data_IF_218836495701
#
_entry.id   IF_218836495701
#
_cell.length_a   1.000
_cell.length_b   1.000
_cell.length_c   1.000
_cell.angle_alpha   90.00
_cell.angle_beta   90.00
_cell.angle_gamma   90.00
#
_symmetry.space_group_name_H-M   'P 1'
#
loop_
_entity.id
_entity.type
_entity.pdbx_description
1 polymer ?
#
# COMPACT_ATOMS: atom_id res chain seq x y z
N UNK A 1 -3.56 2.09 -23.20
CA UNK A 1 -3.94 1.96 -21.71
C UNK A 1 -3.40 0.91 -21.04
N UNK A 2 -3.04 0.93 -19.69
CA UNK A 2 -2.64 0.23 -19.20
C UNK A 2 -3.42 -0.64 -18.34
N UNK A 3 -2.03 -1.83 -18.56
CA UNK A 3 -2.98 -3.76 -18.06
C UNK A 3 -2.83 -3.50 -16.71
N UNK A 4 -3.66 -3.90 -15.72
CA UNK A 4 -3.57 -4.36 -14.27
C UNK A 4 -2.59 -4.90 -13.90
N UNK A 5 -2.09 -4.51 -12.90
CA UNK A 5 -0.94 -5.32 -12.50
C UNK A 5 -1.22 -5.91 -11.76
N UNK A 6 -0.80 -7.59 -10.97
CA UNK A 6 -1.20 -8.77 -10.39
C UNK A 6 -0.17 -8.86 -9.48
N UNK A 7 -0.37 -8.84 -7.86
CA UNK A 7 -0.09 -8.79 -7.05
C UNK A 7 -0.57 -10.32 -6.11
N UNK A 8 0.03 -11.16 -5.68
CA UNK A 8 -0.41 -12.18 -4.93
C UNK A 8 0.68 -12.11 -2.78
N UNK A 9 0.04 -11.82 -1.92
CA UNK A 9 0.78 -11.85 -0.93
C UNK A 9 0.08 -12.72 0.40
N UNK A 10 0.91 -12.86 1.42
CA UNK A 10 0.13 -13.60 2.44
C UNK A 10 -0.06 -12.96 3.28
N UNK A 11 -1.06 -13.73 3.86
CA UNK A 11 -2.01 -13.36 5.31
C UNK A 11 -3.01 -14.46 6.45
N UNK A 12 -3.01 -14.38 7.43
CA UNK A 12 -2.72 -15.05 8.77
C UNK A 12 -4.62 -15.07 9.11
N UNK A 13 -5.03 -13.88 8.54
CA UNK A 13 -6.50 -14.11 8.56
C UNK A 13 -7.32 -13.45 7.93
N UNK A 14 -8.14 -14.37 6.92
CA UNK A 14 -9.15 -13.63 5.77
C UNK A 14 -10.24 -13.00 6.01
N UNK A 15 -10.71 -12.70 7.42
CA UNK A 15 -11.74 -11.64 7.94
C UNK A 15 -11.27 -10.75 8.13
N UNK A 16 -9.69 -10.99 8.68
CA UNK A 16 -9.71 -9.84 9.08
C UNK A 16 -8.83 -8.35 7.96
N UNK A 17 -8.47 -9.28 6.79
CA UNK A 17 -7.98 -8.61 5.82
C UNK A 17 -8.93 -8.57 4.70
N UNK A 18 -10.25 -8.81 4.83
CA UNK A 18 -11.42 -8.43 3.42
C UNK A 18 -11.76 -6.99 4.42
N UNK A 19 -12.10 -7.40 5.88
CA UNK A 19 -12.39 -6.18 6.71
C UNK A 19 -11.75 -4.36 6.42
N UNK A 20 -10.33 -4.87 6.78
CA UNK A 20 -8.94 -4.12 6.22
C UNK A 20 -9.45 -3.48 4.71
N UNK A 21 -9.15 -4.42 3.31
CA UNK A 21 -9.09 -3.62 1.93
C UNK A 21 -10.43 -3.46 2.03
N UNK A 22 -11.22 -3.55 1.97
CA UNK A 22 -12.81 -3.22 1.70
C UNK A 22 -13.00 -2.01 2.62
N UNK A 23 -12.84 -1.64 3.90
CA UNK A 23 -13.53 -0.83 4.59
C UNK A 23 -12.32 0.00 4.71
N UNK A 24 -11.26 0.24 4.75
CA UNK A 24 -10.05 1.01 4.70
C UNK A 24 -9.44 1.49 3.72
N UNK A 25 -9.10 0.63 2.47
CA UNK A 25 -8.52 0.72 1.41
C UNK A 25 -9.75 1.08 0.39
N UNK A 26 -10.86 0.84 0.63
CA UNK A 26 -11.66 1.02 -0.09
C UNK A 26 -12.24 0.02 -1.61
N UNK A 27 -11.17 -0.86 -1.44
CA UNK A 27 -10.85 -2.40 -2.60
C UNK A 27 -12.44 -2.75 -2.55
N UNK A 28 -13.03 -3.12 -3.76
CA UNK A 28 -13.65 -3.99 -4.26
C UNK A 28 -13.45 -5.51 -4.15
N UNK A 29 -13.97 -6.42 -3.67
CA UNK A 29 -14.00 -7.93 -3.81
C UNK A 29 -14.24 -8.69 -4.88
N UNK A 30 -13.52 -8.96 -5.59
CA UNK A 30 -14.06 -10.18 -6.88
C UNK A 30 -13.86 -11.53 -6.52
N UNK A 31 -13.23 -12.52 -7.08
CA UNK A 31 -13.50 -14.13 -6.40
C UNK A 31 -13.12 -14.39 -4.93
N UNK A 32 -13.37 -14.98 -4.43
CA UNK A 32 -13.23 -15.45 -2.86
C UNK A 32 -13.24 -17.61 -2.79
N UNK A 33 -12.07 -17.89 -1.57
CA UNK A 33 -12.75 -19.18 -1.32
C UNK A 33 -12.35 -19.31 -0.01
N UNK A 34 -12.25 -20.48 0.86
CA UNK A 34 -11.73 -20.22 2.26
C UNK A 34 -9.72 -20.35 2.39
N UNK A 35 -9.14 -19.94 1.26
CA UNK A 35 -7.89 -19.72 1.53
C UNK A 35 -7.46 -18.82 0.69
N UNK A 36 -8.04 -17.96 -0.12
CA UNK A 36 -7.51 -16.32 -0.77
C UNK A 36 -8.78 -15.90 -0.84
N UNK A 37 -8.32 -14.41 -1.51
CA UNK A 37 -9.37 -13.52 -1.74
C UNK A 37 -8.59 -12.26 -2.60
N UNK A 38 -9.10 -12.35 -3.88
CA UNK A 38 -8.96 -11.23 -4.95
C UNK A 38 -9.53 -10.06 -4.36
N UNK A 39 -9.02 -8.50 -4.84
CA UNK A 39 -9.57 -7.56 -4.65
C UNK A 39 -8.97 -6.41 -5.69
N UNK A 40 -10.02 -5.67 -6.17
CA UNK A 40 -9.44 -4.67 -6.98
C UNK A 40 -9.18 -3.44 -6.10
N UNK A 41 -7.67 -3.64 -6.04
CA UNK A 41 -6.70 -2.00 -5.37
C UNK A 41 -6.69 -1.16 -6.28
N UNK A 42 -7.50 -0.15 -6.65
CA UNK A 42 -6.93 1.18 -7.65
C UNK A 42 -7.14 0.51 -9.40
N UNK A 43 -7.85 -0.41 -9.61
CA UNK A 43 -8.11 -1.25 -10.95
C UNK A 43 -6.43 -1.94 -11.26
N UNK A 44 -6.45 -2.39 -10.12
CA UNK A 44 -4.90 -3.48 -10.05
C UNK A 44 -5.50 -5.22 -9.10
N UNK A 45 -5.06 -5.95 -10.08
CA UNK A 45 -5.71 -7.39 -9.29
C UNK A 45 -4.51 -7.59 -7.86
N UNK A 46 -4.93 -7.78 -6.60
CA UNK A 46 -4.11 -8.31 -5.94
C UNK A 46 -4.62 -9.54 -4.94
N UNK A 47 -4.39 -10.52 -4.33
CA UNK A 47 -4.66 -11.43 -4.00
C UNK A 47 -4.38 -11.89 -2.65
N UNK A 48 -5.30 -11.69 -1.72
CA UNK A 48 -4.45 -12.41 -0.42
C UNK A 48 -4.73 -14.14 -0.49
N UNK A 49 -3.45 -14.47 0.12
CA UNK A 49 -3.40 -15.87 0.37
C UNK A 49 -3.06 -16.29 1.82
N UNK A 50 -4.43 -16.97 2.43
CA UNK A 50 -4.00 -17.63 3.25
C UNK A 50 -3.08 -18.48 3.92
N UNK A 51 -2.31 -18.40 5.05
CA UNK A 51 -0.85 -19.20 5.48
C UNK A 51 -0.88 -19.25 6.65
N UNK A 52 -0.13 -19.85 7.34
CA UNK A 52 0.14 -19.99 8.74
C UNK A 52 0.58 -18.88 9.70
N UNK A 53 1.91 -18.65 8.91
CA UNK A 53 2.68 -17.61 9.72
C UNK A 53 3.40 -16.84 8.70
N UNK A 54 3.60 -15.34 8.53
CA UNK A 54 4.38 -14.53 8.17
C UNK A 54 5.64 -14.45 8.29
N UNK A 55 6.88 -14.63 7.53
CA UNK A 55 8.16 -14.19 7.90
C UNK A 55 8.15 -12.48 8.06
N UNK A 56 9.25 -11.88 9.05
CA UNK A 56 9.71 -10.62 9.54
C UNK A 56 10.16 -10.18 7.87
N UNK A 57 9.53 -9.23 7.37
CA UNK A 57 10.66 -8.33 6.45
C UNK A 57 11.82 -7.59 7.05
N UNK A 58 12.63 -7.94 6.01
CA UNK A 58 13.48 -6.73 6.61
C UNK A 58 13.25 -5.15 5.99
N UNK A 59 14.41 -4.72 6.21
CA UNK A 59 14.01 -3.13 6.14
C UNK A 59 15.75 -2.77 5.59
N UNK A 60 15.06 -1.08 5.06
CA UNK A 60 16.55 -0.91 4.16
C UNK A 60 16.34 0.59 4.66
N UNK A 61 17.62 1.33 4.79
CA UNK A 61 17.54 2.85 4.89
C UNK A 61 17.03 3.51 3.62
N UNK A 62 16.31 4.46 3.91
CA UNK A 62 15.84 5.54 3.04
C UNK A 62 15.59 6.81 3.16
N UNK A 63 16.12 7.81 2.72
CA UNK A 63 15.80 9.03 3.17
C UNK A 63 15.70 9.52 4.79
N UNK A 64 16.41 9.20 5.44
CA UNK A 64 16.54 8.85 6.68
C UNK A 64 14.93 7.24 7.57
N UNK A 65 14.69 6.88 6.37
CA UNK A 65 13.86 5.92 7.34
C UNK A 65 14.26 4.81 7.23
N UNK A 66 13.91 4.10 8.03
CA UNK A 66 13.61 2.43 7.78
C UNK A 66 12.72 1.51 7.01
N UNK A 67 12.73 1.58 6.03
CA UNK A 67 11.68 1.08 5.09
C UNK A 67 11.70 -0.24 5.33
N UNK A 68 10.47 -1.08 5.07
CA UNK A 68 10.34 -2.69 4.60
C UNK A 68 10.82 -2.88 3.32
N UNK A 69 11.80 -3.98 3.09
CA UNK A 69 12.22 -4.34 1.77
C UNK A 69 10.87 -4.78 0.87
N UNK A 70 9.99 -5.48 1.63
CA UNK A 70 9.19 -6.21 0.94
C UNK A 70 7.47 -4.86 0.84
N UNK A 71 7.23 -4.71 0.36
CA UNK A 71 6.56 -3.72 0.57
C UNK A 71 5.52 -3.44 -0.59
N UNK A 72 4.23 -3.08 -1.36
CA UNK A 72 3.44 -2.80 -2.16
C UNK A 72 2.34 -1.46 -2.03
N UNK A 73 1.99 -1.05 -2.73
CA UNK A 73 0.79 -0.30 -3.31
C UNK A 73 0.81 0.20 -4.64
N UNK A 74 0.03 1.52 -4.36
CA UNK A 74 0.04 1.91 -5.95
C UNK A 74 0.42 3.98 -6.00
N UNK A 75 1.24 3.90 -6.62
CA UNK A 75 1.41 5.75 -6.95
C UNK A 75 0.08 6.17 -7.48
N UNK A 76 -0.32 6.96 -6.54
CA UNK A 76 -1.60 7.70 -6.71
C UNK A 76 -1.73 9.21 -7.38
N UNK A 77 -2.40 9.85 -8.19
CA UNK A 77 -2.44 11.09 -7.89
C UNK A 77 -2.27 12.19 -6.61
N UNK A 78 -1.96 13.19 -6.83
CA UNK A 78 -1.74 13.67 -5.50
C UNK A 78 -3.30 13.93 -4.69
N UNK A 79 -4.06 14.07 -5.41
CA UNK A 79 -5.62 14.33 -5.13
C UNK A 79 -6.17 12.97 -4.40
N UNK A 80 -5.52 11.93 -4.95
CA UNK A 80 -6.29 10.67 -4.26
C UNK A 80 -5.22 9.76 -3.18
N UNK A 81 -4.05 10.64 -3.49
CA UNK A 81 -3.26 10.75 -2.09
C UNK A 81 -3.38 11.23 -0.37
N UNK A 82 -3.96 12.58 -0.95
CA UNK A 82 -4.38 13.32 -0.05
C UNK A 82 -5.68 12.96 0.47
N UNK A 83 -7.01 12.94 -0.48
CA UNK A 83 -8.28 11.75 0.38
C UNK A 83 -7.42 10.37 1.26
N UNK A 84 -7.20 9.90 0.58
CA UNK A 84 -6.35 8.30 1.10
C UNK A 84 -5.94 8.23 2.72
N UNK A 85 -5.06 9.48 2.83
CA UNK A 85 -4.50 9.98 3.45
C UNK A 85 -5.18 10.44 4.84
N UNK A 86 -6.13 11.65 4.50
CA UNK A 86 -7.44 12.29 5.55
C UNK A 86 -7.87 10.80 5.81
N UNK A 87 -8.71 9.78 5.41
CA UNK A 87 -9.71 9.04 5.53
C UNK A 87 -8.85 7.93 6.36
N UNK A 88 -7.25 7.64 5.84
CA UNK A 88 -6.29 6.71 7.03
C UNK A 88 -6.67 7.22 8.70
N UNK A 89 -6.19 8.61 8.70
CA UNK A 89 -6.21 9.28 9.96
C UNK A 89 -7.64 9.84 10.87
N UNK A 90 -8.61 9.75 10.00
CA UNK A 90 -9.89 9.17 10.50
C UNK A 90 -10.38 7.94 11.00
N UNK A 91 -9.64 6.90 10.22
CA UNK A 91 -9.86 5.79 10.89
C UNK A 91 -8.85 4.92 11.48
N UNK A 92 -7.83 5.82 12.67
CA UNK A 92 -6.84 6.20 13.35
C UNK A 92 -5.96 5.43 12.92
N UNK A 93 -5.21 4.71 11.62
CA UNK A 93 -4.97 3.96 11.47
C UNK A 93 -2.91 4.41 11.44
N UNK A 94 -2.22 3.60 12.30
CA UNK A 94 -0.61 3.75 12.80
C UNK A 94 -0.34 3.51 11.93
N UNK A 95 0.74 4.65 11.38
CA UNK A 95 1.97 4.81 10.34
C UNK A 95 2.65 3.72 10.72
N UNK A 96 3.43 3.29 9.91
CA UNK A 96 5.44 2.83 9.73
C UNK A 96 5.86 4.10 9.51
N UNK A 97 6.06 4.49 8.74
CA UNK A 97 5.94 6.06 7.89
C UNK A 97 5.10 6.94 8.34
N UNK A 98 4.96 7.82 8.68
CA UNK A 98 3.89 9.32 8.83
C UNK A 98 3.51 9.90 7.55
N UNK A 99 2.67 10.25 6.82
CA UNK A 99 2.54 10.84 5.89
C UNK A 99 3.66 12.01 5.57
N UNK A 100 4.03 12.63 4.64
CA UNK A 100 5.75 13.18 4.50
C UNK A 100 5.64 13.78 3.08
N UNK A 101 6.75 14.42 2.75
CA UNK A 101 7.68 14.71 1.24
C UNK A 101 8.81 13.83 1.38
N UNK A 102 8.97 13.13 0.46
CA UNK A 102 10.64 12.19 0.57
C UNK A 102 11.35 13.07 -0.54
N UNK A 103 12.97 13.43 -0.88
CA UNK A 103 13.43 14.00 -1.46
C UNK A 103 13.11 15.03 -2.12
N UNK A 104 12.67 16.01 -0.80
CA UNK A 104 12.23 17.21 -0.97
C UNK A 104 13.25 18.48 -1.77
N UNK A 105 12.98 19.03 -2.99
CA UNK A 105 14.05 20.04 -3.84
C UNK A 105 14.55 19.02 -4.53
N UNK A 106 15.13 17.90 -4.65
CA UNK A 106 15.32 16.88 -5.96
C UNK A 106 14.85 15.86 -6.89
N UNK A 107 15.45 15.67 -7.65
CA UNK A 107 14.78 14.65 -8.59
C UNK A 107 13.96 13.62 -7.64
N UNK A 108 12.65 13.38 -8.31
CA UNK A 108 11.49 12.33 -7.76
C UNK A 108 10.89 12.72 -6.30
N UNK A 109 10.88 14.34 -6.18
CA UNK A 109 9.80 14.11 -4.99
C UNK A 109 8.84 14.01 -4.85
N UNK A 110 8.19 13.32 -4.09
CA UNK A 110 6.96 12.83 -4.00
C UNK A 110 6.66 12.47 -2.32
N UNK A 111 5.47 12.28 -2.33
CA UNK A 111 4.67 12.42 -1.09
C UNK A 111 4.41 10.83 -1.00
N UNK A 112 4.52 10.43 0.03
CA UNK A 112 4.83 8.64 0.58
C UNK A 112 3.91 8.91 1.97
N UNK A 113 2.96 7.70 2.43
CA UNK A 113 2.92 7.31 3.79
C UNK A 113 3.29 5.50 3.73
N UNK A 114 3.67 4.95 4.82
CA UNK A 114 3.60 3.55 4.94
C UNK A 114 2.65 3.07 6.01
N UNK A 115 2.38 1.97 5.89
CA UNK A 115 1.38 1.65 7.46
C UNK A 115 1.37 -0.15 6.75
N UNK A 116 0.76 -0.68 7.59
CA UNK A 116 0.58 -2.07 8.24
C UNK A 116 -0.86 -3.02 7.33
N UNK A 117 -1.37 -3.76 6.57
CA UNK A 117 -2.15 -4.51 7.10
C UNK A 117 -2.06 -5.17 8.22
N UNK A 118 -3.36 -6.04 8.81
CA UNK A 118 -3.65 -6.83 10.22
C UNK A 118 -2.46 -7.98 9.87
N UNK A 119 -2.17 -8.72 8.66
CA UNK A 119 -1.33 -9.57 8.66
C UNK A 119 0.12 -9.17 9.10
N UNK A 120 0.13 -7.83 9.04
CA UNK A 120 2.00 -7.24 8.85
C UNK A 120 2.17 -6.55 7.26
N UNK A 121 1.87 -6.98 6.67
CA UNK A 121 2.28 -6.38 5.38
C UNK A 121 2.17 -5.18 5.29
N UNK A 122 3.56 -4.92 4.88
CA UNK A 122 3.66 -3.40 4.69
C UNK A 122 2.83 -2.88 3.16
N UNK A 123 2.09 -1.72 3.32
CA UNK A 123 2.05 -0.71 2.13
C UNK A 123 2.52 0.68 1.89
N UNK A 124 2.71 0.79 0.54
CA UNK A 124 3.43 2.43 0.67
C UNK A 124 2.39 2.82 -0.31
N UNK A 125 1.64 3.96 -0.11
CA UNK A 125 0.98 4.58 -1.10
C UNK A 125 1.78 6.49 -1.66
N UNK A 126 2.32 6.36 -2.57
CA UNK A 126 2.65 7.60 -3.21
C UNK A 126 2.32 8.26 -3.96
N UNK A 127 2.46 9.63 -4.38
CA UNK A 127 2.39 10.54 -5.30
C UNK A 127 3.66 11.90 -5.62
N UNK A 128 3.23 11.77 -6.87
CA UNK A 128 4.32 12.78 -7.04
C UNK A 128 3.54 14.37 -7.90
N UNK A 129 3.72 15.49 -7.35
CA UNK A 129 3.40 16.80 -7.89
C UNK A 129 3.37 16.85 -9.33
N UNK A 130 4.54 16.08 -10.33
CA UNK A 130 4.40 15.87 -11.51
C UNK A 130 4.66 14.78 -11.73
N UNK A 131 3.74 14.24 -12.47
CA UNK A 131 4.37 12.48 -13.00
C UNK A 131 5.51 12.29 -13.40
N UNK A 132 5.90 13.16 -14.64
CA UNK A 132 7.10 12.76 -15.04
C UNK A 132 8.41 12.75 -14.42
N UNK A 133 8.31 12.89 -13.00
CA UNK A 133 9.06 12.61 -11.61
C UNK A 133 9.17 11.12 -11.43
N UNK A 134 8.24 10.90 -11.96
CA UNK A 134 8.05 9.15 -11.29
C UNK A 134 9.41 8.21 -11.12
N UNK A 135 10.01 8.64 -13.25
CA UNK A 135 11.12 7.90 -13.54
C UNK A 135 12.52 9.01 -13.27
N UNK A 136 12.02 10.29 -12.91
CA UNK A 136 13.39 10.53 -13.19
C UNK A 136 14.57 10.13 -12.38
N UNK A 137 15.42 10.88 -12.94
CA UNK A 137 17.00 9.97 -12.33
C UNK A 137 17.75 11.46 -12.14
#
# INVERSE_FOLDING_TARGET
MMRPFHLAFPVTDLKLTKSFYVNILKCEVGRSSDAWIDFNMFGHQVVAHLVDENDHPASNSVDGDEVPASHFGVVLTMSQWKELKNHLLEQKIQFIIEPKIRFKGEAGEQATMFFKDPSGNALEFKAFNDDNQIFAK
#
